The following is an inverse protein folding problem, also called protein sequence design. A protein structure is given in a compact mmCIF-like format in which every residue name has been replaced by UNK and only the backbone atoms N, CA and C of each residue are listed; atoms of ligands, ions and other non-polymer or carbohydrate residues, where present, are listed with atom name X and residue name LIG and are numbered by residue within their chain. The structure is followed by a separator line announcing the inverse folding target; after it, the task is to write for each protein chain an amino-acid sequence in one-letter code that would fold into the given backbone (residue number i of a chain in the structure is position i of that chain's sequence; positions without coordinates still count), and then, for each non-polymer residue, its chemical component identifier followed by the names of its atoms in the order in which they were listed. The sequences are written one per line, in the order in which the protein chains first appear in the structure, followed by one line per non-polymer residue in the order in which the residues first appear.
data_IF_339904060883
#
_entry.id   IF_339904060883
#
_cell.length_a   1.000
_cell.length_b   1.000
_cell.length_c   1.000
_cell.angle_alpha   90.00
_cell.angle_beta   90.00
_cell.angle_gamma   90.00
#
_symmetry.space_group_name_H-M   'P 1'
#
loop_
_entity.id
_entity.type
_entity.pdbx_description
1 polymer ?
#
# COMPACT_ATOMS: atom_id res chain seq x y z
N UNK A 1 -31.61 -15.85 6.27
CA UNK A 1 -30.87 -17.20 6.49
C UNK A 1 -29.67 -16.55 7.13
N UNK A 2 -29.53 -17.17 7.82
CA UNK A 2 -28.25 -17.51 8.71
C UNK A 2 -26.67 -18.42 8.47
N UNK A 3 -25.94 -16.92 8.41
CA UNK A 3 -24.95 -17.19 7.37
C UNK A 3 -24.00 -18.11 8.62
N UNK A 4 -23.48 -19.39 8.29
CA UNK A 4 -22.68 -20.35 9.37
C UNK A 4 -21.29 -19.89 9.94
N UNK A 5 -21.43 -19.80 11.26
CA UNK A 5 -20.16 -19.48 11.69
C UNK A 5 -18.85 -20.09 11.31
N UNK A 6 -18.91 -20.96 11.07
CA UNK A 6 -17.58 -21.68 10.01
C UNK A 6 -17.19 -21.22 8.94
N UNK A 7 -18.13 -20.36 8.32
CA UNK A 7 -17.50 -19.16 7.32
C UNK A 7 -17.09 -17.89 7.76
N UNK A 8 -17.29 -17.63 8.88
CA UNK A 8 -17.34 -15.91 9.07
C UNK A 8 -15.68 -16.11 9.16
N UNK A 9 -14.73 -17.19 10.07
CA UNK A 9 -13.26 -16.76 9.52
C UNK A 9 -12.65 -16.44 8.40
N UNK A 10 -13.52 -17.78 7.49
CA UNK A 10 -13.32 -17.69 5.92
C UNK A 10 -13.51 -16.03 5.24
N UNK A 11 -14.53 -15.67 5.72
CA UNK A 11 -15.08 -13.91 5.70
C UNK A 11 -13.69 -13.21 5.39
N UNK A 12 -13.37 -13.41 7.19
CA UNK A 12 -12.45 -12.07 7.95
C UNK A 12 -11.33 -12.67 6.87
N UNK A 13 -10.99 -13.49 7.07
CA UNK A 13 -9.31 -13.64 6.60
C UNK A 13 -9.44 -12.99 4.81
N UNK A 14 -10.47 -13.30 4.28
CA UNK A 14 -10.88 -12.59 2.47
C UNK A 14 -10.85 -11.08 2.63
N UNK A 15 -11.39 -10.79 3.81
CA UNK A 15 -11.25 -9.37 3.72
C UNK A 15 -10.16 -8.93 4.25
N UNK A 16 -8.99 -9.26 5.26
CA UNK A 16 -7.82 -9.24 5.38
C UNK A 16 -6.87 -9.38 3.97
N UNK A 17 -7.16 -10.33 3.38
CA UNK A 17 -6.54 -10.23 2.06
C UNK A 17 -6.55 -9.21 1.33
N UNK A 18 -7.48 -9.14 1.13
CA UNK A 18 -8.08 -7.58 0.10
C UNK A 18 -7.86 -6.22 0.79
N UNK A 19 -7.35 -6.29 2.02
CA UNK A 19 -7.08 -5.16 2.55
C UNK A 19 -7.93 -4.28 2.70
N UNK A 20 -9.26 -5.01 2.99
CA UNK A 20 -10.73 -4.22 3.31
C UNK A 20 -10.84 -3.71 5.25
N UNK A 21 -10.04 -4.84 5.79
CA UNK A 21 -9.59 -4.47 7.29
C UNK A 21 -8.36 -4.88 7.86
N UNK A 22 -7.81 -4.55 9.18
CA UNK A 22 -7.42 -4.93 10.12
C UNK A 22 -7.92 -4.89 11.60
N UNK A 23 -7.00 -5.61 12.22
CA UNK A 23 -7.00 -6.01 13.64
C UNK A 23 -7.25 -5.10 14.39
N UNK A 24 -7.87 -4.36 15.30
CA UNK A 24 -8.07 -4.14 16.30
C UNK A 24 -6.89 -3.99 17.48
N UNK A 25 -6.05 -3.31 17.47
CA UNK A 25 -4.74 -4.07 18.34
C UNK A 25 -3.58 -4.41 18.12
N UNK A 26 -2.50 -4.62 18.27
CA UNK A 26 -0.82 -5.51 18.61
C UNK A 26 -1.38 -6.49 18.51
N UNK A 27 -2.31 -7.45 19.00
CA UNK A 27 -2.50 -8.51 19.19
C UNK A 27 -1.55 -9.51 17.96
N UNK A 28 -1.01 -10.17 18.62
CA UNK A 28 0.16 -11.22 17.56
C UNK A 28 -0.71 -11.58 15.86
N UNK A 29 0.18 -11.87 15.80
CA UNK A 29 -0.78 -12.23 13.97
C UNK A 29 -0.64 -13.45 13.84
N UNK A 30 -1.74 -14.34 14.75
CA UNK A 30 -2.31 -15.18 14.97
C UNK A 30 -3.66 -15.34 15.25
N UNK A 31 -4.43 -14.38 14.86
CA UNK A 31 -5.97 -14.63 14.94
C UNK A 31 -6.96 -14.22 16.04
N UNK A 32 -6.04 -13.53 17.18
CA UNK A 32 -6.29 -13.13 18.56
C UNK A 32 -7.07 -12.62 18.51
N UNK A 33 -7.69 -11.57 17.62
CA UNK A 33 -8.32 -10.31 17.66
C UNK A 33 -9.69 -10.39 17.82
N UNK A 34 -10.55 -10.31 18.49
CA UNK A 34 -11.73 -10.42 18.43
C UNK A 34 -12.63 -9.28 17.45
N UNK A 35 -12.40 -8.26 17.53
CA UNK A 35 -12.58 -7.01 16.30
C UNK A 35 -11.60 -6.46 15.31
N UNK A 36 -12.29 -6.37 14.37
CA UNK A 36 -12.11 -6.22 13.41
C UNK A 36 -12.37 -4.68 12.81
N UNK A 37 -11.31 -3.65 12.08
CA UNK A 37 -11.71 -2.42 12.06
C UNK A 37 -11.63 -2.59 10.49
N UNK A 38 -12.51 -1.63 9.83
CA UNK A 38 -12.92 -1.32 8.47
C UNK A 38 -12.82 0.23 8.37
N UNK A 39 -11.66 0.44 7.31
CA UNK A 39 -11.29 1.83 7.12
C UNK A 39 -12.21 2.90 6.72
N UNK A 40 -13.36 2.05 6.09
CA UNK A 40 -14.30 2.63 5.48
C UNK A 40 -16.03 3.17 6.13
N UNK A 41 -15.65 2.45 6.99
CA UNK A 41 -16.52 2.38 8.45
C UNK A 41 -16.24 3.47 9.69
N UNK A 42 -15.21 3.82 9.47
CA UNK A 42 -14.45 4.75 10.70
C UNK A 42 -16.07 6.09 10.33
N UNK A 43 -15.28 6.63 11.37
CA UNK A 43 -16.22 8.00 11.74
C UNK A 43 -15.51 9.43 10.11
N UNK A 44 -16.40 10.18 9.99
CA UNK A 44 -15.92 10.66 8.60
C UNK A 44 -15.01 11.77 9.48
N UNK A 45 -15.52 12.39 10.34
CA UNK A 45 -14.75 13.46 11.60
C UNK A 45 -13.40 13.46 11.88
N UNK A 46 -12.58 14.11 11.57
CA UNK A 46 -10.71 14.33 12.01
C UNK A 46 -11.18 14.37 13.50
N UNK A 47 -10.63 13.15 14.45
CA UNK A 47 -10.44 13.45 16.06
C UNK A 47 -10.00 14.60 16.64
N UNK A 48 -10.58 14.99 17.74
CA UNK A 48 -10.35 16.45 18.47
C UNK A 48 -9.03 16.26 19.14
N UNK A 49 -8.79 14.72 19.72
CA UNK A 49 -7.53 14.63 20.38
C UNK A 49 -6.25 14.72 19.37
N UNK A 50 -6.31 15.26 18.38
CA UNK A 50 -5.25 14.61 17.47
C UNK A 50 -4.33 16.07 17.43
N UNK A 51 -3.16 16.09 17.81
CA UNK A 51 -2.45 16.95 18.11
C UNK A 51 -1.34 16.71 16.84
N UNK A 52 -1.44 17.01 15.72
CA UNK A 52 -0.46 17.50 14.44
C UNK A 52 -0.49 18.99 13.70
N UNK A 53 0.82 19.77 14.14
CA UNK A 53 0.78 20.98 13.25
C UNK A 53 1.30 20.11 11.97
N UNK A 54 0.92 19.98 11.08
CA UNK A 54 1.47 19.74 9.57
C UNK A 54 2.25 21.42 9.00
N UNK A 55 1.92 22.35 9.83
CA UNK A 55 2.28 23.70 8.82
C UNK A 55 3.39 24.01 10.08
N UNK A 56 3.93 23.47 11.11
CA UNK A 56 6.24 23.12 11.63
C UNK A 56 6.76 23.17 10.82
N UNK A 57 7.48 24.25 10.89
CA UNK A 57 9.15 24.18 10.71
C UNK A 57 9.73 22.94 10.32
N UNK A 58 10.06 22.62 9.33
CA UNK A 58 10.76 21.37 9.07
C UNK A 58 9.82 20.05 9.21
N UNK A 59 8.45 19.95 8.97
CA UNK A 59 7.88 19.51 8.63
C UNK A 59 8.11 18.75 6.94
N UNK A 60 8.21 18.07 6.29
CA UNK A 60 8.51 17.56 5.10
C UNK A 60 6.50 17.25 4.78
N UNK A 61 6.30 18.21 3.61
CA UNK A 61 5.16 17.64 3.23
C UNK A 61 4.86 17.96 1.70
N UNK A 62 4.18 16.68 1.51
CA UNK A 62 4.26 15.88 -0.22
C UNK A 62 2.71 15.49 -0.76
N UNK A 63 2.19 16.17 -1.80
CA UNK A 63 0.81 15.86 -2.21
C UNK A 63 0.87 15.32 -3.71
N UNK A 64 0.14 14.09 -3.82
CA UNK A 64 -0.30 13.86 -4.84
C UNK A 64 -1.84 14.00 -5.22
N UNK A 65 -1.86 15.36 -6.07
CA UNK A 65 -3.25 15.98 -6.86
C UNK A 65 -2.93 15.30 -7.95
N UNK A 66 -4.67 14.39 -7.86
CA UNK A 66 -5.25 13.51 -8.89
C UNK A 66 -5.92 14.36 -9.89
N UNK A 67 -5.96 14.22 -11.12
CA UNK A 67 -6.30 14.75 -12.47
C UNK A 67 -8.53 14.33 -12.01
N UNK A 68 -8.53 13.61 -12.38
CA UNK A 68 -9.81 12.86 -12.16
C UNK A 68 -10.63 13.15 -11.06
N UNK A 69 -9.73 12.55 -10.14
CA UNK A 69 -10.90 11.75 -8.88
C UNK A 69 -9.47 11.39 -8.38
N UNK A 70 -9.76 11.40 -6.78
CA UNK A 70 -9.06 10.45 -5.60
C UNK A 70 -10.14 9.15 -5.09
N UNK A 71 -9.83 8.07 -5.76
CA UNK A 71 -10.45 6.69 -4.97
C UNK A 71 -9.88 6.64 -3.49
N UNK A 72 -11.50 6.67 -2.93
CA UNK A 72 -11.32 6.19 -1.41
C UNK A 72 -11.00 4.76 -1.20
N UNK A 73 -10.63 4.17 -1.70
CA UNK A 73 -9.63 2.87 -1.84
C UNK A 73 -8.66 3.22 -1.60
N UNK A 74 -7.68 3.79 -1.76
CA UNK A 74 -6.45 4.52 -1.81
C UNK A 74 -6.03 4.63 -0.41
N UNK A 75 -6.07 5.81 0.42
CA UNK A 75 -6.81 5.64 1.63
C UNK A 75 -7.02 4.65 2.42
N UNK A 76 -7.70 3.91 2.26
CA UNK A 76 -8.14 2.88 3.35
C UNK A 76 -7.47 1.31 2.94
N UNK A 77 -6.88 1.37 1.92
CA UNK A 77 -5.98 0.34 2.08
C UNK A 77 -4.41 1.05 2.21
N UNK A 78 -3.98 2.24 2.36
CA UNK A 78 -2.74 2.57 2.94
C UNK A 78 -2.83 2.55 4.65
N UNK A 79 -4.47 2.81 4.65
CA UNK A 79 -4.31 2.59 6.47
C UNK A 79 -4.34 0.88 6.85
N UNK A 80 -4.93 0.34 5.96
CA UNK A 80 -4.26 -0.82 6.62
C UNK A 80 -2.96 -1.74 5.91
N UNK A 81 -2.67 -1.27 5.34
CA UNK A 81 -0.88 -1.61 5.19
C UNK A 81 -0.05 -0.94 6.17
N UNK A 82 -0.42 0.12 7.16
CA UNK A 82 0.24 1.08 8.14
C UNK A 82 -0.63 0.46 9.53
N UNK A 83 -1.52 -0.18 9.92
CA UNK A 83 -2.48 -0.30 10.64
C UNK A 83 -1.18 -0.41 12.12
N UNK A 84 -0.64 -1.34 12.31
CA UNK A 84 0.77 -1.23 13.21
C UNK A 84 0.89 0.52 13.28
N UNK A 85 1.27 1.29 12.68
CA UNK A 85 2.34 2.78 12.90
C UNK A 85 0.65 3.62 13.27
N UNK A 86 -0.50 3.29 13.38
CA UNK A 86 -1.37 3.98 14.12
C UNK A 86 -1.54 4.60 15.17
N UNK A 87 -1.29 5.88 15.34
CA UNK A 87 -0.93 6.36 16.26
C UNK A 87 -1.95 6.22 17.46
N UNK A 88 -2.06 5.97 18.70
CA UNK A 88 -3.20 5.60 19.85
C UNK A 88 -5.07 5.65 18.95
N UNK A 89 -4.97 4.99 17.66
CA UNK A 89 -6.08 4.49 16.94
C UNK A 89 -6.75 6.06 16.08
N UNK A 90 -5.61 6.89 16.34
CA UNK A 90 -5.87 8.11 14.93
C UNK A 90 -5.89 7.58 13.62
N UNK A 91 -7.41 7.07 13.05
CA UNK A 91 -7.39 7.39 12.01
C UNK A 91 -9.15 7.42 11.91
N UNK A 92 -9.77 8.20 10.34
CA UNK A 92 -11.11 7.96 10.28
C UNK A 92 -10.67 8.50 8.44
N UNK A 93 -12.16 8.28 8.18
CA UNK A 93 -12.49 8.33 6.67
C UNK A 93 -11.34 8.99 5.64
N UNK A 94 -11.29 10.11 6.20
CA UNK A 94 -10.42 11.32 5.36
C UNK A 94 -8.86 11.49 5.71
N UNK A 95 -8.10 10.60 7.31
CA UNK A 95 -6.37 10.27 6.91
C UNK A 95 -6.28 9.43 8.21
N UNK A 96 -4.83 8.93 8.81
CA UNK A 96 -4.62 8.87 9.68
C UNK A 96 -3.29 9.43 9.96
N UNK A 97 -3.29 9.19 11.49
CA UNK A 97 -2.04 9.93 11.92
C UNK A 97 -1.44 8.33 12.49
N UNK A 98 0.37 9.03 11.83
CA UNK A 98 1.08 7.55 12.32
C UNK A 98 1.96 8.04 13.11
N UNK A 99 3.00 6.95 14.02
CA UNK A 99 4.12 7.43 14.80
C UNK A 99 4.41 5.83 14.02
N UNK A 100 6.20 6.15 13.80
CA UNK A 100 6.82 4.97 12.98
C UNK A 100 7.55 4.12 14.22
N UNK A 101 7.08 2.84 14.13
CA UNK A 101 7.79 1.92 15.11
C UNK A 101 9.35 1.79 14.63
N UNK A 102 9.74 2.10 13.53
CA UNK A 102 11.50 1.75 13.00
C UNK A 102 12.03 2.95 13.50
N UNK A 103 11.19 4.20 13.52
CA UNK A 103 12.33 5.54 13.64
C UNK A 103 11.52 6.41 14.48
N UNK A 104 12.41 6.46 15.94
CA UNK A 104 12.00 7.05 16.93
C UNK A 104 11.38 8.37 16.54
N UNK A 105 10.60 8.85 17.45
CA UNK A 105 10.34 10.57 17.53
C UNK A 105 9.50 10.85 15.72
N UNK A 106 9.38 10.06 14.98
CA UNK A 106 9.26 9.91 13.80
C UNK A 106 7.65 9.65 13.79
N UNK A 107 6.56 10.67 13.40
CA UNK A 107 5.66 10.78 13.08
C UNK A 107 5.07 11.54 11.58
N UNK A 108 3.57 10.96 11.01
CA UNK A 108 3.44 11.15 10.20
C UNK A 108 1.72 11.55 10.13
N UNK A 109 1.04 12.41 8.84
CA UNK A 109 -0.20 12.58 8.84
C UNK A 109 -0.41 12.65 7.74
N UNK A 110 -1.26 11.46 7.15
CA UNK A 110 -1.27 11.46 5.61
C UNK A 110 -3.48 11.44 5.63
N UNK A 111 -3.51 12.12 4.46
CA UNK A 111 -4.75 12.90 4.53
C UNK A 111 -5.67 13.30 3.16
N UNK A 112 -6.42 12.66 3.46
CA UNK A 112 -7.14 12.62 1.58
C UNK A 112 -8.41 13.72 1.83
N UNK A 113 -8.29 15.07 1.15
CA UNK A 113 -9.37 15.79 0.46
C UNK A 113 -10.07 15.51 -0.71
N UNK A 114 -10.97 14.83 -0.85
CA UNK A 114 -11.69 14.14 -1.92
C UNK A 114 -12.24 15.48 -2.47
N UNK A 115 -12.59 16.26 -2.28
CA UNK A 115 -13.08 17.64 -3.25
C UNK A 115 -12.21 18.10 -4.19
N UNK A 116 -10.88 18.09 -3.26
CA UNK A 116 -9.08 18.60 -3.80
C UNK A 116 -9.04 17.81 -5.10
N UNK A 117 -9.09 16.51 -4.51
CA UNK A 117 -8.57 15.03 -5.01
C UNK A 117 -7.08 15.22 -5.08
N UNK A 118 -6.86 15.31 -3.64
CA UNK A 118 -5.50 15.41 -2.80
C UNK A 118 -5.60 14.79 -2.07
N UNK A 119 -4.27 13.55 -2.02
CA UNK A 119 -3.42 12.80 -1.34
C UNK A 119 -2.13 13.74 -0.39
N UNK A 120 -2.28 14.68 0.57
CA UNK A 120 -1.37 14.91 1.88
C UNK A 120 -0.29 13.78 2.49
N UNK A 121 0.71 13.97 2.62
CA UNK A 121 2.07 12.80 3.29
C UNK A 121 2.74 13.95 3.87
N UNK A 122 2.37 14.69 5.43
CA UNK A 122 3.21 15.28 5.94
C UNK A 122 4.37 14.04 7.05
N UNK A 123 5.36 14.26 6.79
CA UNK A 123 5.88 13.89 8.00
C UNK A 123 7.15 14.49 9.08
N UNK A 124 7.06 14.28 10.38
CA UNK A 124 7.73 14.96 11.14
C UNK A 124 8.79 14.80 11.92
N UNK A 125 10.10 15.00 12.53
CA UNK A 125 10.40 14.38 13.45
C UNK A 125 12.34 14.21 13.41
N UNK A 126 13.13 13.14 13.46
CA UNK A 126 14.05 13.44 13.60
C UNK A 126 14.42 12.24 12.10
N UNK A 127 14.12 11.38 11.71
CA UNK A 127 13.96 10.80 10.44
C UNK A 127 12.92 10.96 9.23
N UNK A 128 12.93 11.93 8.74
CA UNK A 128 11.93 12.73 8.03
C UNK A 128 11.82 11.47 6.73
N UNK A 129 13.10 11.91 6.42
CA UNK A 129 13.78 11.12 5.00
C UNK A 129 13.51 9.84 5.20
N UNK A 130 13.72 9.17 5.93
CA UNK A 130 13.74 7.23 5.62
C UNK A 130 12.16 6.85 5.92
N UNK A 131 11.15 7.65 6.76
CA UNK A 131 10.01 7.18 7.00
C UNK A 131 9.35 7.80 6.10
N UNK A 132 9.64 8.68 5.15
CA UNK A 132 8.63 9.29 4.14
C UNK A 132 8.74 8.89 3.53
N UNK A 133 10.32 8.24 2.92
CA UNK A 133 10.54 6.92 1.74
C UNK A 133 9.84 5.61 1.97
N UNK A 134 9.38 5.07 3.14
CA UNK A 134 8.52 4.12 3.23
C UNK A 134 6.77 4.09 2.72
N UNK A 135 6.53 5.40 3.58
CA UNK A 135 5.05 5.84 3.29
C UNK A 135 4.90 6.27 1.97
N UNK A 136 5.89 6.65 1.10
CA UNK A 136 5.44 7.17 -0.55
C UNK A 136 5.52 5.91 -0.96
N UNK A 137 6.45 5.47 -0.91
CA UNK A 137 6.73 3.56 -2.12
C UNK A 137 5.30 2.85 -1.92
N UNK A 138 4.91 2.57 -0.53
CA UNK A 138 3.44 2.47 -0.09
C UNK A 138 2.59 2.51 -0.73
N UNK A 139 2.50 4.34 -0.94
CA UNK A 139 1.36 4.74 -1.64
C UNK A 139 1.71 4.77 -2.94
N UNK A 140 2.91 4.73 -3.61
CA UNK A 140 2.97 4.15 -5.21
C UNK A 140 2.76 3.23 -5.19
N UNK A 141 3.31 2.03 -4.88
CA UNK A 141 2.12 0.67 -4.84
C UNK A 141 0.91 0.39 -5.20
N UNK A 142 0.05 0.96 -4.44
CA UNK A 142 -1.42 1.01 -4.43
C UNK A 142 -1.35 1.74 -5.68
N UNK A 143 -0.83 2.89 -5.72
CA UNK A 143 -0.95 3.48 -7.14
C UNK A 143 -1.12 2.81 -8.91
N UNK A 144 0.09 1.79 -8.49
CA UNK A 144 0.54 0.94 -9.64
C UNK A 144 -0.78 0.11 -9.80
N UNK A 145 -1.53 -0.21 -8.81
CA UNK A 145 -3.06 -0.97 -9.27
C UNK A 145 -3.88 -0.63 -9.88
N UNK A 146 -3.44 0.63 -10.60
CA UNK A 146 -4.82 1.97 -10.66
C UNK A 146 -4.11 2.77 -12.52
N UNK A 147 -3.15 2.21 -13.46
CA UNK A 147 -2.34 2.76 -14.09
C UNK A 147 -3.10 3.64 -14.80
N UNK A 148 -4.29 3.77 -15.54
CA UNK A 148 -5.40 4.80 -15.69
C UNK A 148 -4.97 5.93 -14.73
N UNK A 149 -4.87 5.57 -13.78
CA UNK A 149 -5.42 6.94 -12.89
C UNK A 149 -4.32 7.81 -12.74
N UNK A 150 -4.59 9.11 -13.35
CA UNK A 150 -3.62 10.14 -13.51
C UNK A 150 -3.26 11.37 -12.63
N UNK A 151 -1.93 11.66 -12.16
CA UNK A 151 -1.63 12.21 -10.98
C UNK A 151 -0.08 12.84 -10.70
N UNK A 152 -0.03 13.90 -9.92
CA UNK A 152 0.83 14.76 -10.20
C UNK A 152 1.65 15.14 -8.94
N UNK A 153 2.70 15.17 -8.63
CA UNK A 153 3.62 15.18 -7.23
C UNK A 153 4.16 16.09 -7.72
N UNK A 154 3.43 16.46 -5.95
CA UNK A 154 3.85 18.33 -5.66
C UNK A 154 4.64 18.54 -4.10
N UNK A 155 5.39 18.88 -4.19
CA UNK A 155 6.47 19.28 -2.88
C UNK A 155 6.40 20.32 -2.32
N UNK A 156 6.14 20.72 -0.88
CA UNK A 156 6.02 22.08 -0.23
C UNK A 156 6.83 22.70 -0.28
N UNK A 157 7.29 23.89 -0.76
CA UNK A 157 8.60 24.88 -0.84
C UNK A 157 8.97 25.21 0.85
N UNK A 158 9.43 24.17 1.72
CA UNK A 158 9.87 24.40 3.10
C UNK A 158 10.70 26.18 2.70
N UNK A 159 10.28 26.90 4.12
CA UNK A 159 11.37 28.27 4.31
C UNK A 159 12.40 27.65 4.58
N UNK A 160 13.01 27.07 5.41
CA UNK A 160 14.44 26.23 5.76
C UNK A 160 15.35 26.50 3.86
N UNK A 161 14.78 25.92 2.48
CA UNK A 161 15.41 25.82 2.06
C UNK A 161 15.62 27.10 1.39
N UNK A 162 14.59 27.99 1.76
CA UNK A 162 14.69 29.89 0.79
C UNK A 162 15.84 30.29 0.86
N UNK A 163 16.63 30.77 -0.01
CA UNK A 163 17.89 31.78 -0.25
C UNK A 163 17.08 33.28 0.37
N UNK A 164 18.03 33.73 1.49
CA UNK A 164 17.77 35.31 2.01
C UNK A 164 18.06 36.05 0.55
N UNK A 165 17.71 37.06 0.15
CA UNK A 165 17.98 38.29 -0.25
C UNK A 165 18.84 39.10 0.94
N UNK A 166 20.06 39.41 0.14
CA UNK A 166 20.96 40.23 0.46
C UNK A 166 19.83 41.48 1.34
N UNK A 167 20.44 41.66 2.14
CA UNK A 167 19.61 42.97 3.30
C UNK A 167 18.16 42.19 3.69
N UNK A 168 17.39 41.24 3.34
CA UNK A 168 16.43 40.95 4.06
C UNK A 168 16.49 39.67 5.46
N UNK A 169 16.10 40.13 6.52
CA UNK A 169 16.34 39.07 7.94
C UNK A 169 15.85 37.93 7.75
N UNK A 170 16.41 37.05 8.13
CA UNK A 170 15.07 35.83 8.16
C UNK A 170 14.02 35.54 8.77
N UNK A 171 13.38 35.32 8.07
CA UNK A 171 11.89 35.00 8.34
C UNK A 171 10.80 36.11 8.77
N UNK A 172 11.26 37.05 7.93
CA UNK A 172 10.18 38.03 7.75
C UNK A 172 9.72 38.87 6.62
N UNK A 173 9.59 37.41 5.74
CA UNK A 173 9.04 38.36 3.91
C UNK A 173 7.72 37.62 4.17
N UNK A 174 6.63 38.15 4.43
CA UNK A 174 5.46 37.73 4.24
C UNK A 174 4.33 37.26 5.50
N UNK A 175 4.03 37.76 6.12
CA UNK A 175 2.92 37.63 7.12
C UNK A 175 2.72 36.17 8.06
N UNK A 176 3.79 35.53 8.87
CA UNK A 176 3.13 34.61 9.89
C UNK A 176 2.60 33.28 9.90
N UNK A 177 2.50 32.72 8.30
CA UNK A 177 2.50 31.64 7.92
C UNK A 177 2.57 31.40 6.24
N UNK A 178 3.52 30.80 6.43
CA UNK A 178 3.78 29.92 4.91
C UNK A 178 2.64 29.89 4.19
N UNK A 179 2.53 30.18 3.23
CA UNK A 179 1.13 30.19 2.07
C UNK A 179 1.28 28.57 1.68
N UNK A 180 0.22 28.06 2.11
CA UNK A 180 -0.61 26.45 2.40
C UNK A 180 -0.20 26.37 0.75
N UNK A 181 -0.56 27.28 -0.31
CA UNK A 181 -0.33 27.07 -1.57
C UNK A 181 1.32 27.35 -2.30
N UNK A 182 2.73 27.26 -1.47
CA UNK A 182 3.64 27.19 -1.86
C UNK A 182 4.42 26.13 -1.74
N UNK A 183 3.73 25.21 -3.45
CA UNK A 183 3.90 24.42 -4.04
C UNK A 183 4.49 24.28 -4.95
N UNK A 184 5.52 23.76 -5.63
CA UNK A 184 6.12 22.87 -6.84
C UNK A 184 5.84 21.94 -7.11
N UNK A 185 5.73 21.34 -8.77
CA UNK A 185 5.98 19.75 -9.27
C UNK A 185 7.58 19.05 -8.85
N UNK A 186 6.88 18.04 -7.98
CA UNK A 186 8.40 17.68 -8.44
C UNK A 186 8.92 17.07 -9.43
N UNK A 187 8.68 16.58 -10.48
CA UNK A 187 9.26 16.11 -11.43
C UNK A 187 10.08 17.77 -12.34
N UNK A 188 9.32 18.71 -12.16
CA UNK A 188 10.20 20.04 -12.48
C UNK A 188 11.27 20.20 -11.96
N UNK A 189 11.32 19.69 -10.84
CA UNK A 189 12.49 20.27 -9.22
C UNK A 189 13.46 19.08 -9.88
N UNK A 190 13.03 17.97 -10.08
CA UNK A 190 13.96 16.80 -10.28
C UNK A 190 14.92 17.53 -12.06
N UNK A 191 14.35 17.99 -12.85
CA UNK A 191 14.52 17.90 -13.64
C UNK A 191 15.49 19.28 -13.58
N UNK A 192 15.38 20.10 -13.27
CA UNK A 192 15.85 21.19 -12.68
C UNK A 192 17.42 20.89 -12.02
N UNK A 193 17.57 19.93 -11.34
CA UNK A 193 18.97 19.40 -10.35
C UNK A 193 19.47 18.64 -11.75
N UNK A 194 18.93 17.80 -12.88
CA UNK A 194 19.70 17.26 -13.13
C UNK A 194 20.34 17.68 -14.22
N UNK A 195 19.63 19.37 -14.89
CA UNK A 195 20.42 20.06 -15.75
C UNK A 195 21.65 20.98 -14.93
N UNK A 196 21.95 20.21 -13.62
CA UNK A 196 22.93 21.31 -12.32
C UNK A 196 22.40 22.66 -12.06
N UNK A 197 21.26 22.61 -11.96
CA UNK A 197 20.57 23.81 -11.54
C UNK A 197 20.87 23.84 -9.79
N UNK A 198 21.34 24.94 -8.95
CA UNK A 198 21.13 24.90 -7.72
C UNK A 198 20.19 25.47 -7.40
N UNK A 199 19.43 26.53 -7.82
CA UNK A 199 18.71 27.10 -7.69
C UNK A 199 17.19 27.29 -8.18
N UNK A 200 16.37 27.06 -7.56
CA UNK A 200 14.99 26.96 -7.82
C UNK A 200 13.99 28.70 -7.63
N UNK A 201 13.69 29.49 -8.79
CA UNK A 201 12.93 30.96 -8.78
C UNK A 201 11.69 30.11 -9.04
N UNK A 202 10.74 31.44 -8.00
CA UNK A 202 9.44 30.68 -8.42
C UNK A 202 9.11 32.24 -7.77
N UNK A 203 7.19 32.06 -7.94
CA UNK A 203 6.74 33.17 -7.15
C UNK A 203 7.08 33.45 -5.70
N UNK A 204 7.20 32.74 -5.36
CA UNK A 204 7.42 32.59 -3.84
C UNK A 204 8.64 33.10 -3.29
N UNK A 205 9.40 33.01 -4.24
CA UNK A 205 11.30 33.21 -3.49
C UNK A 205 12.08 32.27 -4.42
N UNK A 206 13.61 32.48 -3.98
CA UNK A 206 14.46 31.57 -4.26
C UNK A 206 14.54 30.58 -3.59
N UNK A 207 15.00 29.00 -3.80
CA UNK A 207 15.05 28.14 -3.12
C UNK A 207 16.10 27.02 -3.67
N UNK A 208 16.98 26.39 -2.38
CA UNK A 208 18.11 25.57 -2.81
C UNK A 208 17.58 24.29 -3.06
N UNK A 209 17.27 24.13 -4.09
CA UNK A 209 17.26 22.50 -4.86
C UNK A 209 17.43 20.98 -4.01
N UNK A 210 18.73 21.30 -3.51
CA UNK A 210 19.94 20.38 -2.76
C UNK A 210 18.96 20.65 -1.56
N UNK A 211 18.42 21.46 -0.79
CA UNK A 211 17.75 21.71 0.57
C UNK A 211 16.33 20.79 0.74
N UNK A 212 15.79 21.65 -0.51
CA UNK A 212 14.35 21.20 -0.89
C UNK A 212 14.17 19.38 -0.86
N UNK A 213 15.27 18.98 -2.14
CA UNK A 213 15.19 17.53 -2.44
C UNK A 213 15.78 16.70 -0.98
N UNK A 214 16.92 17.08 -0.25
CA UNK A 214 17.13 16.40 0.75
C UNK A 214 16.18 15.08 1.37
N UNK A 215 14.96 15.22 1.53
CA UNK A 215 14.38 14.51 2.50
C UNK A 215 13.96 13.83 1.58
N UNK A 216 14.13 13.18 0.14
CA UNK A 216 12.84 12.89 -0.96
C UNK A 216 14.18 11.93 -1.02
N UNK A 217 13.87 10.67 -1.25
CA UNK A 217 14.47 8.69 -2.09
C UNK A 217 14.80 9.42 -3.42
N UNK A 218 16.40 8.80 -2.94
CA UNK A 218 16.72 9.19 -3.98
C UNK A 218 17.25 8.18 -5.10
N UNK A 219 16.19 7.12 -4.94
CA UNK A 219 15.59 6.07 -6.33
C UNK A 219 14.49 6.98 -6.91
N UNK A 220 13.92 7.55 -6.52
CA UNK A 220 13.11 8.81 -7.48
C UNK A 220 13.38 9.50 -8.22
N UNK A 221 14.85 10.12 -7.54
CA UNK A 221 15.63 10.86 -8.97
C UNK A 221 16.58 9.67 -10.37
N UNK A 222 16.04 8.54 -10.52
CA UNK A 222 16.06 7.67 -11.30
C UNK A 222 15.04 7.51 -12.21
N UNK A 223 13.75 7.83 -12.45
CA UNK A 223 12.81 8.28 -13.70
C UNK A 223 12.17 7.30 -13.08
N UNK A 224 10.50 7.85 -12.73
CA UNK A 224 9.19 6.91 -13.08
C UNK A 224 8.46 8.42 -13.94
N UNK A 225 8.37 8.84 -15.29
CA UNK A 225 8.03 9.57 -15.89
C UNK A 225 6.56 8.71 -16.28
N UNK A 226 5.56 9.39 -15.29
CA UNK A 226 4.34 9.09 -15.63
C UNK A 226 3.60 9.67 -16.72
N UNK A 227 4.36 9.73 -18.12
CA UNK A 227 3.93 10.41 -19.27
C UNK A 227 2.24 10.82 -19.09
N UNK A 228 1.57 11.77 -18.99
CA UNK A 228 0.39 12.30 -19.47
C UNK A 228 0.92 12.28 -21.23
N UNK A 229 0.48 11.21 -21.93
CA UNK A 229 0.35 11.26 -23.70
C UNK A 229 -0.81 10.82 -23.78
N UNK A 230 -1.50 11.89 -24.79
CA UNK A 230 -2.85 11.56 -25.63
C UNK A 230 -2.87 11.17 -26.76
N UNK A 231 -3.38 10.04 -26.74
CA UNK A 231 -3.41 8.96 -27.77
C UNK A 231 -4.77 9.41 -29.04
N UNK A 232 -4.02 9.88 -29.81
CA UNK A 232 -3.84 9.72 -30.87
C UNK A 232 -3.66 8.48 -31.25
N UNK A 233 -4.29 7.52 -32.86
CA UNK A 233 -4.18 6.41 -32.88
C UNK A 233 -3.99 6.13 -33.93
N UNK A 234 -2.28 5.51 -34.56
CA UNK A 234 -2.53 4.52 -35.61
C UNK A 234 -1.14 3.49 -35.60
N UNK A 235 -0.64 2.57 -36.51
CA UNK A 235 -0.28 1.53 -35.30
C UNK A 235 1.08 1.25 -35.66
N UNK A 236 2.05 -0.01 -34.88
CA UNK A 236 3.17 0.24 -34.39
C UNK A 236 3.22 -0.87 -35.69
N UNK A 237 4.83 -1.41 -36.40
CA UNK A 237 5.39 -2.30 -36.42
C UNK A 237 6.44 -2.82 -35.43
N UNK A 238 6.54 -3.82 -35.17
CA UNK A 238 7.20 -3.90 -34.05
C UNK A 238 9.05 -3.99 -34.70
N UNK A 239 9.81 -4.06 -33.11
CA UNK A 239 10.50 -4.91 -32.97
C UNK A 239 11.63 -4.06 -31.89
N UNK A 240 11.97 -5.19 -30.66
CA UNK A 240 13.11 -5.21 -29.94
C UNK A 240 13.40 -3.92 -29.19
N UNK A 241 12.94 -4.19 -27.46
CA UNK A 241 13.90 -3.89 -26.35
C UNK A 241 13.99 -5.20 -25.70
N UNK A 242 14.80 -5.64 -25.50
CA UNK A 242 15.60 -6.24 -24.07
C UNK A 242 15.73 -5.65 -23.35
N UNK A 243 15.07 -6.09 -22.03
CA UNK A 243 14.07 -6.09 -21.32
C UNK A 243 15.21 -6.12 -20.06
N UNK A 244 15.38 -4.75 -19.18
CA UNK A 244 16.31 -4.82 -17.77
C UNK A 244 16.03 -6.41 -16.84
N UNK A 245 14.80 -6.63 -16.62
CA UNK A 245 14.60 -7.84 -15.98
C UNK A 245 15.86 -8.89 -16.32
N UNK A 246 16.35 -9.15 -17.06
CA UNK A 246 17.43 -9.94 -17.65
C UNK A 246 19.02 -9.71 -16.32
N UNK A 247 19.16 -8.60 -15.55
CA UNK A 247 19.93 -8.53 -15.08
C UNK A 247 19.73 -8.54 -13.19
N UNK A 248 18.61 -9.03 -13.25
CA UNK A 248 17.73 -9.61 -11.59
C UNK A 248 18.03 -10.98 -11.23
N UNK A 249 18.16 -11.44 -12.82
CA UNK A 249 18.10 -12.81 -12.28
C UNK A 249 19.49 -13.27 -11.81
N UNK A 250 20.37 -12.22 -11.33
CA UNK A 250 22.04 -12.86 -10.61
C UNK A 250 21.46 -13.17 -9.48
N UNK A 251 21.04 -13.54 -8.18
CA UNK A 251 20.56 -13.67 -7.08
C UNK A 251 19.89 -13.97 -6.80
N UNK A 252 19.24 -15.61 -6.56
CA UNK A 252 18.34 -16.03 -6.31
C UNK A 252 17.24 -16.03 -5.77
N UNK A 253 15.52 -16.00 -6.06
CA UNK A 253 14.52 -16.31 -5.54
C UNK A 253 13.57 -15.09 -5.56
N UNK A 254 12.41 -15.88 -6.42
CA UNK A 254 10.85 -14.62 -6.02
C UNK A 254 10.50 -14.41 -6.66
N UNK A 255 10.81 -14.59 -8.05
CA UNK A 255 9.22 -14.32 -8.90
C UNK A 255 8.82 -15.50 -9.60
N UNK A 256 7.64 -15.52 -8.91
CA UNK A 256 6.72 -16.38 -9.21
C UNK A 256 5.34 -16.24 -8.60
N UNK A 257 4.81 -14.91 -8.29
CA UNK A 257 4.00 -14.68 -7.74
C UNK A 257 2.71 -13.95 -8.23
N UNK A 258 3.04 -13.15 -10.10
CA UNK A 258 2.04 -12.20 -10.30
C UNK A 258 0.93 -13.05 -11.05
N UNK A 259 1.10 -14.48 -11.22
CA UNK A 259 0.03 -15.08 -12.24
C UNK A 259 -1.01 -15.78 -11.60
N UNK A 260 -0.67 -15.72 -10.12
CA UNK A 260 -1.75 -16.93 -9.25
C UNK A 260 -3.05 -16.48 -8.92
N UNK A 261 -3.50 -15.02 -8.80
CA UNK A 261 -5.00 -14.45 -8.52
C UNK A 261 -6.02 -14.41 -9.50
N UNK A 262 -5.58 -14.91 -10.49
CA UNK A 262 -7.16 -14.51 -11.43
C UNK A 262 -7.83 -16.10 -11.05
N UNK A 263 -7.42 -17.36 -11.24
CA UNK A 263 -7.93 -18.38 -10.95
C UNK A 263 -9.02 -18.54 -9.51
N UNK A 264 -8.62 -17.76 -8.28
CA UNK A 264 -9.15 -17.96 -7.13
C UNK A 264 -10.54 -17.12 -7.23
N UNK A 265 -10.65 -16.26 -7.86
CA UNK A 265 -12.12 -15.72 -8.25
C UNK A 265 -13.13 -16.44 -8.77
N UNK A 266 -12.71 -17.10 -9.98
CA UNK A 266 -13.37 -18.00 -10.52
C UNK A 266 -13.76 -19.07 -10.04
N UNK A 267 -12.81 -19.42 -9.20
CA UNK A 267 -13.17 -20.80 -8.09
C UNK A 267 -14.61 -19.87 -7.24
N UNK A 268 -14.16 -18.80 -6.37
CA UNK A 268 -14.50 -18.40 -5.37
C UNK A 268 -16.41 -17.83 -5.94
N UNK A 269 -16.51 -17.81 -7.07
CA UNK A 269 -17.93 -17.73 -7.60
C UNK A 269 -18.80 -19.00 -8.21
N UNK A 270 -17.85 -20.07 -8.25
CA UNK A 270 -18.25 -20.65 -8.47
C UNK A 270 -18.54 -21.86 -7.38
N UNK A 271 -17.84 -21.72 -6.00
CA UNK A 271 -18.17 -22.17 -5.34
C UNK A 271 -18.93 -21.63 -4.10
N UNK A 272 -19.79 -20.02 -4.26
CA UNK A 272 -20.57 -19.20 -3.88
C UNK A 272 -22.30 -19.43 -4.65
N UNK A 273 -22.09 -19.86 -5.92
CA UNK A 273 -23.42 -19.93 -6.43
C UNK A 273 -23.77 -21.69 -6.44
N UNK A 274 -23.59 -22.39 -5.60
CA UNK A 274 -23.83 -23.77 -5.68
C UNK A 274 -24.65 -24.18 -4.22
N UNK A 275 -25.30 -24.81 -4.16
CA UNK A 275 -26.71 -25.13 -2.90
C UNK A 275 -25.81 -26.38 -3.09
N UNK A 276 -25.54 -26.81 -2.24
CA UNK A 276 -25.19 -28.48 -1.25
C UNK A 276 -25.15 -29.45 -2.49
N UNK A 277 -23.63 -30.13 -2.60
CA UNK A 277 -23.03 -31.08 -3.28
C UNK A 277 -23.22 -32.61 -2.48
N UNK A 278 -23.49 -33.33 -2.60
CA UNK A 278 -23.18 -34.81 -1.85
C UNK A 278 -21.82 -34.93 -1.48
N UNK A 279 -21.81 -35.58 -0.59
CA UNK A 279 -20.13 -36.36 0.05
C UNK A 279 -19.23 -37.01 -1.25
N UNK A 280 -20.11 -37.52 -2.13
CA UNK A 280 -19.33 -38.57 -3.37
C UNK A 280 -18.94 -37.72 -4.20
N UNK A 281 -18.40 -36.18 -4.05
CA UNK A 281 -17.91 -35.75 -4.86
C UNK A 281 -16.47 -35.75 -4.60
N UNK A 282 -15.91 -36.07 -3.84
CA UNK A 282 -14.66 -36.05 -3.38
C UNK A 282 -13.87 -36.79 -4.16
N UNK A 283 -13.97 -38.11 -4.82
CA UNK A 283 -12.79 -38.75 -5.44
C UNK A 283 -12.86 -37.94 -6.79
N UNK A 284 -13.90 -36.82 -7.50
CA UNK A 284 -13.72 -36.33 -8.73
C UNK A 284 -12.74 -34.85 -8.63
N UNK A 285 -12.56 -34.62 -6.94
CA UNK A 285 -11.47 -33.31 -6.74
C UNK A 285 -10.41 -34.22 -6.76
N UNK A 286 -10.65 -34.95 -5.76
CA UNK A 286 -8.92 -35.60 -5.71
C UNK A 286 -8.32 -36.23 -7.11
N UNK A 287 -8.83 -36.31 -7.95
CA UNK A 287 -8.53 -37.02 -9.50
C UNK A 287 -8.02 -35.78 -9.75
N UNK A 288 -8.55 -34.60 -10.53
CA UNK A 288 -8.44 -33.58 -10.88
C UNK A 288 -7.03 -32.80 -10.38
N UNK A 289 -6.79 -33.12 -9.12
CA UNK A 289 -5.65 -32.35 -8.58
C UNK A 289 -4.59 -33.55 -8.31
N UNK A 290 -4.86 -34.55 -8.77
CA UNK A 290 -3.38 -35.67 -9.14
C UNK A 290 -3.23 -35.72 -10.44
N UNK A 291 -3.98 -35.79 -11.38
CA UNK A 291 -4.05 -35.92 -13.33
C UNK A 291 -3.51 -34.94 -13.91
N UNK A 292 -3.37 -33.26 -13.50
CA UNK A 292 -2.30 -32.43 -13.99
C UNK A 292 -1.09 -32.18 -13.51
N UNK A 293 -0.13 -32.37 -14.48
CA UNK A 293 1.11 -32.18 -14.33
C UNK A 293 1.34 -30.48 -14.37
N UNK A 294 1.56 -30.35 -12.63
CA UNK A 294 1.83 -29.07 -11.99
C UNK A 294 2.44 -29.05 -10.66
N UNK A 295 3.59 -29.34 -10.35
CA UNK A 295 4.76 -29.83 -9.52
C UNK A 295 4.62 -28.51 -8.03
N UNK A 296 4.66 -29.56 -6.85
CA UNK A 296 5.25 -28.91 -5.68
C UNK A 296 3.99 -28.24 -5.04
N UNK A 297 3.72 -27.03 -5.26
CA UNK A 297 2.37 -26.27 -4.57
C UNK A 297 0.90 -27.19 -4.07
N UNK A 298 0.50 -27.71 -5.07
CA UNK A 298 -0.48 -28.60 -4.79
C UNK A 298 -0.13 -29.45 -3.22
N UNK A 299 0.24 -30.34 -3.58
CA UNK A 299 1.32 -31.22 -2.82
C UNK A 299 1.64 -30.36 -1.48
N UNK A 300 1.96 -29.57 -1.30
CA UNK A 300 2.35 -28.55 -0.12
C UNK A 300 1.05 -28.55 0.82
N UNK A 301 0.00 -27.41 -0.34
CA UNK A 301 -1.63 -27.38 0.25
C UNK A 301 -1.91 -28.38 0.67
N UNK A 302 -1.57 -29.58 0.25
CA UNK A 302 -3.00 -30.80 1.00
C UNK A 302 -1.64 -31.70 1.90
N UNK A 303 -0.69 -31.34 2.47
CA UNK A 303 0.36 -31.34 3.44
C UNK A 303 -0.18 -30.80 4.47
N UNK A 304 -0.26 -28.99 4.39
CA UNK A 304 -0.61 -28.24 5.28
C UNK A 304 -1.96 -28.35 5.77
N UNK A 305 -3.02 -28.78 5.10
CA UNK A 305 -4.33 -28.91 5.55
C UNK A 305 -4.39 -30.26 6.30
N UNK A 306 -3.78 -31.48 5.89
CA UNK A 306 -3.60 -32.66 6.48
C UNK A 306 -2.84 -32.37 7.59
N UNK A 307 -1.54 -31.63 8.02
CA UNK A 307 -1.30 -31.22 8.79
C UNK A 307 -1.88 -30.16 10.38
N UNK A 308 -2.89 -29.94 9.41
CA UNK A 308 -4.13 -28.74 9.91
C UNK A 308 -5.07 -29.81 10.67
N UNK A 309 -5.20 -30.90 10.12
CA UNK A 309 -6.22 -31.52 10.10
C UNK A 309 -5.98 -32.46 11.62
N UNK A 310 -4.24 -32.76 11.56
CA UNK A 310 -3.88 -33.93 12.55
C UNK A 310 -3.65 -33.25 13.72
N UNK A 311 -3.17 -32.07 13.59
CA UNK A 311 -3.49 -31.38 14.88
C UNK A 311 -4.36 -30.99 15.49
N UNK A 312 -5.90 -31.06 14.80
CA UNK A 312 -6.82 -30.83 15.83
C UNK A 312 -7.54 -32.43 15.89
N UNK A 313 -7.23 -33.73 15.58
CA UNK A 313 -7.50 -34.63 16.30
C UNK A 313 -8.84 -35.29 15.18
N UNK A 314 -8.56 -34.84 13.69
CA UNK A 314 -9.58 -35.44 13.06
C UNK A 314 -9.22 -36.51 12.29
N UNK A 315 -8.36 -37.36 12.56
CA UNK A 315 -8.06 -38.23 10.91
C UNK A 315 -7.96 -39.39 12.30
N UNK A 316 -8.95 -40.44 12.41
CA UNK A 316 -8.76 -41.54 13.02
C UNK A 316 -8.48 -42.69 11.17
N UNK A 317 -7.38 -43.15 11.52
CA UNK A 317 -7.15 -44.34 10.60
C UNK A 317 -7.54 -45.48 11.06
N UNK A 318 -8.77 -46.24 11.67
CA UNK A 318 -9.13 -46.71 12.37
C UNK A 318 -9.01 -48.37 10.97
N UNK A 319 -7.73 -49.09 11.49
CA UNK A 319 -7.64 -50.88 11.31
C UNK A 319 -8.35 -51.10 10.61
N UNK A 320 -8.53 -51.82 9.24
CA UNK A 320 -9.41 -52.82 8.88
C UNK A 320 -9.02 -54.26 9.46
N UNK A 321 -10.25 -54.58 10.27
CA UNK A 321 -9.98 -55.77 10.96
C UNK A 321 -9.99 -56.61 9.44
N UNK A 322 -8.95 -57.78 9.47
CA UNK A 322 -8.60 -58.79 8.55
C UNK A 322 -9.22 -59.81 9.32
N UNK A 323 -10.79 -60.71 9.63
CA UNK A 323 -10.84 -61.94 10.16
C UNK A 323 -9.83 -62.83 10.06
N UNK A 324 -9.64 -63.73 11.24
CA UNK A 324 -9.31 -65.22 11.27
C UNK A 324 -9.91 -65.82 12.57
N UNK A 325 -10.96 -66.28 12.42
CA UNK A 325 -11.01 -67.23 13.53
C UNK A 325 -10.33 -68.89 13.17
N UNK A 326 -10.64 -69.52 13.52
CA UNK A 326 -9.97 -71.11 13.10
C UNK A 326 -8.81 -71.47 14.08
N UNK A 327 -8.66 -72.04 14.86
CA UNK A 327 -9.79 -73.34 15.32
C UNK A 327 -8.82 -73.71 17.62
#
# INVERSE_FOLDING_TARGET
MRYPEKRLDFLIWAMAQFKLCYPSGDGPGNGASDRWIVPDLLPSDQPERMEFDAQREGALRFRFRFERFLPRHVLNMFIVEHYRDIHDGLAWQHGVHLKSRDYRETTALVRADYQERVLTVAVRGAHVDRYFSVLYHSIVKILERMPKLKYTRLVHLDEKARIAREGEPPGRGRANREPEDALADFEDLLALEADGEEIFRCKFGRYSLKKLLKPMPREMERGHVSSGMEYSAQPVPERGKASWWERLSGLGGLAAIIGTIFPLVGALVAFLDKPALPVDSWERITSALIGGAMGGVGAVLVVAVAAWLWHRGKLDWGSKKNGMGVH
#
